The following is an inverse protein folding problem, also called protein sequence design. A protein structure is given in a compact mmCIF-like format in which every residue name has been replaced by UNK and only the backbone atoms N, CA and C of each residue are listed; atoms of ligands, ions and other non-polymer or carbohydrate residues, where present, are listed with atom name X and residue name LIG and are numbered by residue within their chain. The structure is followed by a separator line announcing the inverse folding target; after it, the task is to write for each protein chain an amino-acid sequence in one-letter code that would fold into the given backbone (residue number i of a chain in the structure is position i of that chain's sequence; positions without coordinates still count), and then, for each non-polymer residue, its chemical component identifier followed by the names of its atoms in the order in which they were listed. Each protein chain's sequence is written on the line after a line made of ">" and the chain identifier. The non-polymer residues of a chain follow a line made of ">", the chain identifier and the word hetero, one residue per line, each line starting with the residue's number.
data_IF_006880025453
#
_entry.id   IF_006880025453
#
_cell.length_a   1.000
_cell.length_b   1.000
_cell.length_c   1.000
_cell.angle_alpha   90.00
_cell.angle_beta   90.00
_cell.angle_gamma   90.00
#
_symmetry.space_group_name_H-M   'P 1'
#
loop_
_entity.id
_entity.type
_entity.pdbx_description
1 polymer ?
#
# COMPACT_ATOMS: atom_id res chain seq x y z
N UNK A 1 19.43 -14.40 -35.88
CA UNK A 1 20.02 -14.42 -34.62
C UNK A 1 19.08 -13.46 -33.63
N UNK A 2 19.59 -12.12 -33.85
CA UNK A 2 19.59 -10.97 -33.01
C UNK A 2 18.03 -11.06 -33.30
N UNK A 3 17.68 -10.89 -33.85
CA UNK A 3 16.13 -10.26 -34.03
C UNK A 3 14.84 -11.38 -33.73
N UNK A 4 15.49 -12.64 -33.28
CA UNK A 4 14.45 -13.07 -32.66
C UNK A 4 14.53 -13.42 -31.08
N UNK A 5 15.51 -13.15 -30.84
CA UNK A 5 15.86 -12.92 -29.31
C UNK A 5 15.19 -11.28 -29.00
N UNK A 6 15.04 -10.72 -29.74
CA UNK A 6 14.68 -9.45 -29.24
C UNK A 6 13.05 -9.64 -28.96
N UNK A 7 12.54 -10.07 -30.27
CA UNK A 7 11.36 -10.27 -29.98
C UNK A 7 10.75 -11.26 -29.01
N UNK A 8 11.49 -12.08 -28.68
CA UNK A 8 11.07 -13.13 -27.26
C UNK A 8 11.31 -12.25 -25.76
N UNK A 9 12.18 -11.39 -26.11
CA UNK A 9 12.53 -11.17 -24.80
C UNK A 9 11.31 -9.33 -24.74
N UNK A 10 10.77 -9.08 -25.81
CA UNK A 10 9.78 -8.13 -26.10
C UNK A 10 8.06 -8.47 -25.29
N UNK A 11 7.88 -9.78 -26.11
CA UNK A 11 6.44 -10.75 -25.93
C UNK A 11 6.56 -11.11 -24.65
N UNK A 12 7.71 -11.71 -23.81
CA UNK A 12 8.07 -11.98 -22.66
C UNK A 12 7.75 -10.94 -21.77
N UNK A 13 8.38 -9.41 -21.62
CA UNK A 13 8.65 -8.50 -20.81
C UNK A 13 6.81 -7.62 -20.97
N UNK A 14 5.90 -8.28 -21.89
CA UNK A 14 4.67 -7.20 -22.39
C UNK A 14 3.97 -8.48 -21.66
N UNK A 15 4.08 -9.67 -21.10
CA UNK A 15 3.17 -10.73 -20.25
C UNK A 15 3.44 -9.47 -18.92
N UNK A 16 4.26 -9.53 -18.49
CA UNK A 16 4.49 -8.51 -16.75
C UNK A 16 4.30 -7.42 -16.74
N UNK A 17 3.98 -6.51 -17.89
CA UNK A 17 3.16 -4.86 -17.69
C UNK A 17 2.58 -4.31 -16.84
N UNK A 18 1.73 -5.34 -16.78
CA UNK A 18 0.45 -5.56 -15.35
C UNK A 18 0.83 -5.50 -14.28
N UNK A 19 1.64 -6.39 -13.91
CA UNK A 19 2.48 -6.00 -12.78
C UNK A 19 3.45 -5.17 -12.01
N UNK A 20 4.03 -4.66 -13.30
CA UNK A 20 4.93 -3.51 -13.67
C UNK A 20 4.18 -1.95 -13.18
N UNK A 21 3.24 -2.13 -13.36
CA UNK A 21 1.85 -1.10 -13.64
C UNK A 21 1.22 -1.26 -11.86
N UNK A 22 1.10 -2.07 -11.26
CA UNK A 22 0.63 -2.24 -9.50
C UNK A 22 1.81 -1.81 -9.20
N UNK A 23 3.20 -2.23 -9.55
CA UNK A 23 3.99 -1.81 -8.45
C UNK A 23 4.68 -0.40 -8.44
N UNK A 24 4.40 0.37 -9.56
CA UNK A 24 4.35 1.86 -9.89
C UNK A 24 3.49 2.32 -9.52
N UNK A 25 2.09 1.91 -9.57
CA UNK A 25 1.18 2.23 -8.36
C UNK A 25 1.16 2.14 -6.86
N UNK A 26 1.30 1.20 -6.62
CA UNK A 26 2.07 1.12 -4.82
C UNK A 26 2.84 2.06 -4.75
N UNK A 27 4.04 2.67 -5.62
CA UNK A 27 5.21 3.36 -5.23
C UNK A 27 4.29 4.85 -4.99
N UNK A 28 3.98 4.84 -6.17
CA UNK A 28 3.02 6.40 -6.30
C UNK A 28 1.83 6.62 -5.34
N UNK A 29 1.04 5.34 -5.25
CA UNK A 29 0.45 5.33 -3.60
C UNK A 29 1.00 5.63 -2.15
N UNK A 30 2.02 5.30 -2.24
CA UNK A 30 3.11 5.15 -0.88
C UNK A 30 3.42 6.28 -0.59
N UNK A 31 4.09 7.27 -2.14
CA UNK A 31 4.88 8.53 -1.91
C UNK A 31 4.15 9.25 -1.61
N UNK A 32 2.50 9.53 -2.14
CA UNK A 32 1.23 10.15 -2.03
C UNK A 32 0.89 10.40 -0.36
N UNK A 33 1.08 8.75 0.62
CA UNK A 33 0.94 8.97 1.91
C UNK A 33 1.69 9.46 2.48
N UNK A 34 3.51 9.51 2.55
CA UNK A 34 4.61 10.21 2.68
C UNK A 34 3.98 11.54 2.54
N UNK A 35 3.98 11.87 1.69
CA UNK A 35 4.03 13.68 1.25
C UNK A 35 2.95 14.78 2.03
N UNK A 36 1.24 13.07 2.21
CA UNK A 36 0.43 13.87 2.96
C UNK A 36 0.49 14.04 4.64
N UNK A 37 1.18 12.62 4.87
CA UNK A 37 1.88 12.78 6.30
C UNK A 37 2.50 13.94 6.76
N UNK A 38 3.41 14.44 5.71
CA UNK A 38 4.36 15.53 5.98
C UNK A 38 3.34 16.57 6.02
N UNK A 39 2.83 16.70 5.00
CA UNK A 39 1.82 18.31 4.95
C UNK A 39 1.39 18.25 6.08
N UNK A 40 0.39 17.45 6.58
CA UNK A 40 -0.09 17.40 7.81
C UNK A 40 0.74 17.41 9.10
N UNK A 41 1.67 17.16 9.06
CA UNK A 41 2.62 17.21 9.99
C UNK A 41 2.77 18.89 10.03
N UNK A 42 3.73 19.35 8.95
CA UNK A 42 3.87 20.77 9.20
C UNK A 42 2.57 21.57 9.45
N UNK A 43 1.74 21.34 8.75
CA UNK A 43 0.15 21.92 9.31
C UNK A 43 -0.13 22.01 11.17
N UNK A 44 -0.33 20.92 11.06
CA UNK A 44 0.24 20.93 12.51
C UNK A 44 0.50 21.47 13.87
N UNK A 45 1.95 21.55 12.97
CA UNK A 45 3.06 22.26 13.65
C UNK A 45 3.03 24.28 13.79
N UNK A 46 2.47 24.21 12.52
CA UNK A 46 2.09 26.27 12.41
C UNK A 46 0.53 26.18 13.37
N UNK A 47 -0.27 25.59 12.98
CA UNK A 47 -1.69 25.62 14.01
C UNK A 47 -1.46 25.52 15.25
N UNK A 48 -0.06 24.90 15.96
CA UNK A 48 0.07 24.70 17.44
C UNK A 48 0.51 25.88 17.63
N UNK A 49 1.98 26.23 16.91
CA UNK A 49 2.71 27.73 17.21
C UNK A 49 1.80 28.17 17.34
N UNK A 50 0.92 29.13 16.43
CA UNK A 50 0.11 30.29 16.56
C UNK A 50 -0.63 30.03 17.61
N UNK A 51 -1.47 28.76 17.83
CA UNK A 51 -2.31 28.61 19.24
C UNK A 51 -1.31 29.01 20.59
N UNK A 52 0.34 28.51 20.62
CA UNK A 52 0.95 29.18 21.90
C UNK A 52 1.01 30.73 22.24
N UNK A 53 1.29 30.98 20.67
CA UNK A 53 1.32 32.63 20.53
C UNK A 53 0.10 33.08 20.88
N UNK A 54 -0.94 32.98 20.77
CA UNK A 54 -2.54 32.97 21.31
C UNK A 54 -2.36 33.19 22.77
N UNK A 55 -1.49 32.50 23.59
CA UNK A 55 -2.05 32.19 24.97
C UNK A 55 -2.44 30.89 25.24
N UNK A 56 -3.25 30.27 24.28
CA UNK A 56 -3.56 28.38 24.26
C UNK A 56 -2.59 27.67 24.51
N UNK A 57 -3.08 26.71 25.63
CA UNK A 57 -2.15 25.15 25.12
C UNK A 57 -2.51 24.13 24.38
N UNK A 58 -1.17 24.36 23.59
CA UNK A 58 -1.32 23.21 22.48
C UNK A 58 -0.42 21.99 22.78
N UNK A 59 -1.23 20.96 22.88
CA UNK A 59 -0.28 19.02 22.94
C UNK A 59 0.22 19.09 22.51
N UNK A 60 0.75 17.72 22.39
CA UNK A 60 1.87 17.33 21.33
C UNK A 60 1.33 17.00 20.04
N UNK A 61 2.24 17.27 19.08
CA UNK A 61 1.65 17.09 18.11
C UNK A 61 1.26 15.50 17.44
N UNK A 62 1.97 14.28 17.97
CA UNK A 62 1.65 13.08 18.11
C UNK A 62 0.18 12.96 18.33
N UNK A 63 -0.63 14.11 19.45
CA UNK A 63 -2.04 13.52 19.80
C UNK A 63 -3.02 14.44 18.68
N UNK A 64 -2.44 14.92 17.86
CA UNK A 64 -3.79 15.53 16.83
C UNK A 64 -4.17 14.12 15.78
N UNK A 65 -5.37 14.08 15.81
CA UNK A 65 -6.04 13.01 15.08
C UNK A 65 -6.16 13.02 13.65
N UNK A 66 -5.81 14.17 13.24
CA UNK A 66 -5.08 13.98 11.71
C UNK A 66 -3.98 13.17 12.03
N UNK A 67 -3.09 14.21 12.44
CA UNK A 67 -1.52 13.25 12.11
C UNK A 67 -1.80 11.66 12.64
N UNK A 68 -2.33 11.30 13.43
CA UNK A 68 -2.23 9.92 14.00
C UNK A 68 -2.94 8.88 12.67
N UNK A 69 -3.51 9.62 12.47
CA UNK A 69 -4.44 8.87 11.22
C UNK A 69 -3.32 8.61 9.76
N UNK A 70 -2.31 9.70 9.32
CA UNK A 70 -1.79 9.20 8.82
C UNK A 70 -0.39 8.51 9.06
N UNK A 71 0.29 8.69 10.18
CA UNK A 71 1.42 8.30 10.84
C UNK A 71 0.40 6.33 10.98
N UNK A 72 -0.41 6.03 10.81
CA UNK A 72 -0.84 4.62 11.03
C UNK A 72 -1.05 4.61 9.39
N UNK A 73 -1.52 5.11 8.51
CA UNK A 73 -1.61 4.70 7.35
C UNK A 73 -0.25 4.71 6.58
N UNK A 74 0.90 4.79 6.82
CA UNK A 74 2.57 4.62 6.61
C UNK A 74 2.56 3.54 7.32
N UNK A 75 2.74 4.16 8.31
CA UNK A 75 3.48 2.23 9.37
C UNK A 75 2.69 1.05 9.05
N UNK A 76 1.01 1.18 8.70
CA UNK A 76 0.73 -0.11 8.40
C UNK A 76 0.88 -0.44 6.63
N UNK A 77 1.35 0.55 5.99
CA UNK A 77 1.46 0.61 4.32
C UNK A 77 3.10 -0.39 4.56
N UNK A 78 3.83 0.15 5.59
CA UNK A 78 5.31 0.03 5.30
C UNK A 78 5.39 -1.73 6.01
N UNK A 79 5.25 -1.81 6.99
CA UNK A 79 4.85 -2.98 7.64
C UNK A 79 4.43 -4.10 6.26
N UNK A 80 3.71 -3.69 5.38
CA UNK A 80 2.72 -5.20 4.58
C UNK A 80 3.46 -4.68 3.32
N UNK A 81 3.94 -3.98 2.98
CA UNK A 81 5.33 -3.56 1.86
C UNK A 81 5.80 -5.00 1.37
N UNK A 82 6.82 -5.45 2.52
CA UNK A 82 7.52 -6.44 2.20
C UNK A 82 6.54 -8.02 1.79
N UNK A 83 6.28 -8.42 2.41
CA UNK A 83 4.90 -9.50 2.18
C UNK A 83 3.96 -8.81 0.76
N UNK A 84 4.19 -8.14 0.81
CA UNK A 84 3.02 -7.29 -0.68
C UNK A 84 4.14 -7.74 -2.14
N UNK A 85 5.27 -6.97 -1.78
CA UNK A 85 6.50 -6.89 -3.28
C UNK A 85 6.75 -7.89 -3.27
N UNK A 86 7.42 -8.48 -2.12
CA UNK A 86 8.06 -10.20 -2.85
C UNK A 86 6.65 -11.04 -3.26
N UNK A 87 5.73 -11.27 -2.80
CA UNK A 87 4.68 -11.85 -2.97
C UNK A 87 4.17 -12.13 -4.54
N UNK A 88 3.85 -10.53 -4.44
CA UNK A 88 3.68 -9.94 -6.09
C UNK A 88 4.75 -10.68 -6.96
N UNK A 89 6.21 -10.31 -6.94
CA UNK A 89 7.00 -10.53 -8.24
C UNK A 89 7.07 -12.38 -8.34
N UNK A 90 7.39 -13.15 -6.89
CA UNK A 90 7.07 -14.33 -6.85
C UNK A 90 5.97 -14.79 -7.15
N UNK A 91 5.16 -14.82 -6.95
CA UNK A 91 3.60 -14.92 -7.50
C UNK A 91 3.72 -14.87 -9.32
N UNK A 92 4.14 -13.70 -9.80
CA UNK A 92 4.06 -13.28 -11.01
C UNK A 92 5.06 -14.03 -12.22
N UNK A 93 6.19 -14.74 -11.18
CA UNK A 93 7.52 -15.61 -11.51
C UNK A 93 7.34 -17.03 -11.84
N UNK A 94 6.44 -17.23 -10.83
CA UNK A 94 6.14 -19.16 -10.78
C UNK A 94 4.90 -19.08 -10.76
N UNK A 95 3.64 -18.52 -10.70
CA UNK A 95 2.52 -19.22 -10.57
C UNK A 95 2.44 -18.62 -12.03
N UNK A 96 1.96 -17.14 -11.91
CA UNK A 96 1.54 -16.34 -13.36
C UNK A 96 1.10 -14.88 -13.44
N UNK A 97 1.69 -14.00 -14.42
CA UNK A 97 1.77 -12.52 -14.17
C UNK A 97 0.14 -11.96 -14.12
N UNK A 98 -0.82 -12.38 -14.88
CA UNK A 98 -2.06 -11.87 -14.51
C UNK A 98 -2.71 -12.18 -13.43
N UNK A 99 -2.30 -13.45 -12.61
CA UNK A 99 -2.84 -13.35 -11.46
C UNK A 99 -2.25 -12.27 -10.36
N UNK A 100 -0.98 -12.63 -10.26
CA UNK A 100 -0.09 -11.42 -9.82
C UNK A 100 -0.62 -10.20 -10.10
N UNK A 101 -1.59 -9.62 -11.21
CA UNK A 101 -2.08 -8.24 -11.19
C UNK A 101 -3.11 -8.01 -10.90
N UNK A 102 -4.00 -9.11 -10.64
CA UNK A 102 -5.34 -9.23 -10.03
C UNK A 102 -5.21 -8.81 -8.80
N UNK A 103 -4.46 -9.53 -8.07
CA UNK A 103 -3.90 -9.68 -6.54
C UNK A 103 -3.53 -8.22 -5.98
N UNK A 104 -2.56 -8.10 -7.15
CA UNK A 104 -1.80 -6.45 -6.95
C UNK A 104 -2.83 -5.26 -7.32
N UNK A 105 -3.85 -5.51 -8.13
CA UNK A 105 -4.83 -4.10 -7.89
C UNK A 105 -5.92 -4.34 -6.57
N UNK A 106 -6.33 -5.58 -6.20
CA UNK A 106 -6.49 -5.45 -5.03
C UNK A 106 -6.41 -4.58 -4.17
N UNK A 107 -4.78 -5.16 -3.35
CA UNK A 107 -3.88 -4.82 -2.61
C UNK A 107 -3.83 -3.36 -2.47
N UNK A 108 -3.79 -2.63 -3.42
CA UNK A 108 -3.77 -1.18 -3.75
C UNK A 108 -4.81 -0.23 -3.59
N UNK A 109 -6.05 -0.76 -4.21
CA UNK A 109 -7.19 -0.27 -4.20
C UNK A 109 -7.52 -0.11 -2.33
N UNK A 110 -7.78 -1.71 -2.00
CA UNK A 110 -7.81 -1.57 -0.53
C UNK A 110 -6.72 -0.86 0.63
N UNK A 111 -5.53 -0.39 0.24
CA UNK A 111 -4.89 0.59 1.04
C UNK A 111 -5.12 1.96 0.37
N UNK A 112 -5.57 2.28 -0.72
CA UNK A 112 -6.29 3.71 -1.22
C UNK A 112 -7.22 3.93 -0.41
N UNK A 113 -8.27 3.15 0.06
CA UNK A 113 -9.28 3.27 0.41
C UNK A 113 -9.12 3.23 2.64
N UNK A 114 -7.89 2.35 3.24
CA UNK A 114 -7.52 2.86 3.99
C UNK A 114 -7.57 3.57 5.24
N UNK A 115 -6.89 5.10 4.20
CA UNK A 115 -7.20 6.18 5.25
C UNK A 115 -8.10 6.68 5.05
N UNK A 116 -9.26 6.11 4.30
CA UNK A 116 -10.85 6.80 4.14
C UNK A 116 -11.41 5.70 5.39
N UNK A 117 -11.12 4.85 6.09
CA UNK A 117 -12.00 4.35 6.76
C UNK A 117 -11.66 4.61 8.24
N UNK A 118 -10.01 4.83 7.94
CA UNK A 118 -9.48 5.12 9.59
C UNK A 118 -10.23 6.02 10.62
N UNK A 119 -10.50 5.37 11.71
CA UNK A 119 -11.61 6.26 12.74
C UNK A 119 -10.59 7.06 13.21
N UNK A 120 -10.49 8.28 13.10
CA UNK A 120 -9.73 9.62 13.62
C UNK A 120 -10.21 9.85 15.75
N UNK A 121 -11.20 8.75 16.16
CA UNK A 121 -11.80 9.26 17.27
C UNK A 121 -12.21 8.18 17.87
N UNK A 122 -13.26 7.53 17.51
CA UNK A 122 -14.47 7.02 18.21
C UNK A 122 -15.61 6.00 17.62
N UNK A 123 -15.25 5.84 16.24
CA UNK A 123 -16.21 5.45 15.27
C UNK A 123 -15.74 3.63 14.47
N UNK A 124 -15.99 2.79 14.88
CA UNK A 124 -16.62 1.49 14.93
C UNK A 124 -14.98 1.05 14.26
N UNK A 125 -14.13 0.16 14.98
CA UNK A 125 -13.06 -0.93 14.09
C UNK A 125 -13.84 -2.04 13.01
N UNK A 126 -15.33 -1.77 12.82
CA UNK A 126 -15.96 -2.96 12.04
C UNK A 126 -15.28 -1.87 10.18
N UNK A 127 -15.38 -0.83 10.12
CA UNK A 127 -15.25 0.23 8.94
C UNK A 127 -13.41 -0.53 8.67
N UNK A 128 -13.10 -0.62 9.54
CA UNK A 128 -10.94 -0.70 9.38
C UNK A 128 -10.62 -2.05 8.62
N UNK A 129 -11.96 -3.10 9.28
CA UNK A 129 -11.79 -4.74 8.81
C UNK A 129 -12.04 -4.20 7.48
N UNK A 130 -13.26 -3.50 6.48
CA UNK A 130 -13.68 -3.78 5.41
C UNK A 130 -11.89 -3.44 4.34
N UNK A 131 -11.08 -2.32 5.16
CA UNK A 131 -9.54 -2.61 4.14
C UNK A 131 -8.91 -3.62 4.66
N UNK A 132 -8.69 -3.85 5.76
CA UNK A 132 -8.07 -4.60 6.19
C UNK A 132 -8.16 -6.22 5.88
N UNK A 133 -9.42 -6.92 6.03
CA UNK A 133 -9.16 -8.19 5.55
C UNK A 133 -9.28 -8.42 4.33
N UNK A 134 -9.86 -7.66 3.19
CA UNK A 134 -9.57 -7.84 1.91
C UNK A 134 -7.81 -7.30 1.50
N UNK A 135 -7.52 -6.63 2.16
CA UNK A 135 -6.06 -6.67 1.74
C UNK A 135 -4.93 -8.07 2.41
N UNK A 136 -5.47 -8.50 3.51
CA UNK A 136 -5.25 -9.67 3.69
C UNK A 136 -4.87 -10.68 2.82
N UNK A 137 -6.66 -10.95 2.68
CA UNK A 137 -6.60 -11.77 1.33
C UNK A 137 -6.20 -11.61 0.27
N UNK A 138 -5.42 -10.82 -0.45
CA UNK A 138 -4.57 -10.44 -1.48
C UNK A 138 -2.98 -11.08 -1.13
N UNK A 139 -2.66 -10.60 -0.11
CA UNK A 139 -1.50 -11.05 0.43
C UNK A 139 -1.23 -12.74 0.69
N UNK A 140 -2.37 -13.33 1.11
CA UNK A 140 -2.46 -14.43 1.65
C UNK A 140 -2.96 -15.47 0.07
N UNK A 141 -3.46 -14.95 -0.91
CA UNK A 141 -3.57 -15.31 -2.45
C UNK A 141 -2.26 -15.43 -3.03
N UNK A 142 -1.45 -14.56 -2.92
CA UNK A 142 -0.51 -14.49 -3.50
C UNK A 142 0.71 -15.14 -2.92
N UNK A 143 0.86 -15.25 -2.13
CA UNK A 143 1.73 -16.26 -0.94
C UNK A 143 0.93 -18.15 -1.26
N UNK A 144 -0.16 -18.11 -1.00
CA UNK A 144 -1.10 -19.11 -1.22
C UNK A 144 -0.76 -20.08 -2.24
N UNK A 145 -1.03 -19.41 -3.77
CA UNK A 145 -0.88 -19.84 -4.69
C UNK A 145 0.59 -20.43 -5.03
N UNK A 146 1.28 -19.32 -4.76
CA UNK A 146 2.89 -19.95 -4.75
C UNK A 146 3.17 -21.06 -3.87
N UNK A 147 2.74 -21.09 -2.42
CA UNK A 147 2.95 -22.51 -1.87
C UNK A 147 2.23 -23.43 -2.59
N UNK A 148 1.20 -23.45 -3.09
CA UNK A 148 0.51 -24.16 -3.59
C UNK A 148 1.12 -24.79 -4.96
N UNK A 149 1.88 -23.90 -5.74
CA UNK A 149 2.57 -24.02 -7.01
C UNK A 149 3.80 -24.84 -6.66
N UNK A 150 4.25 -24.05 -5.44
CA UNK A 150 5.68 -25.41 -4.97
C UNK A 150 5.21 -26.70 -4.62
N UNK A 151 4.34 -26.60 -4.00
CA UNK A 151 3.90 -28.37 -3.64
C UNK A 151 3.77 -29.11 -4.78
N UNK A 152 3.76 -28.95 -6.15
CA UNK A 152 3.87 -29.90 -7.09
C UNK A 152 2.55 -29.71 -8.03
N UNK A 153 1.01 -28.73 -7.66
CA UNK A 153 0.15 -28.31 -8.56
C UNK A 153 0.34 -26.98 -8.70
#
# INVERSE_FOLDING_TARGET
>A
GRSSLGGVLTSSLGEYIGVMRVTVAYFVMYYAFILTQAFNRLNVIRRKKKAEKEGRKAGPVSEDKGQMRWDRTVGNTLEQQGPFLWGLWLNALFVGPGTAEALGWAYVACRLYYPLVYPSVSGSRVLLWTSTFPNYWAILGLWGQLLYRAAGH
#
